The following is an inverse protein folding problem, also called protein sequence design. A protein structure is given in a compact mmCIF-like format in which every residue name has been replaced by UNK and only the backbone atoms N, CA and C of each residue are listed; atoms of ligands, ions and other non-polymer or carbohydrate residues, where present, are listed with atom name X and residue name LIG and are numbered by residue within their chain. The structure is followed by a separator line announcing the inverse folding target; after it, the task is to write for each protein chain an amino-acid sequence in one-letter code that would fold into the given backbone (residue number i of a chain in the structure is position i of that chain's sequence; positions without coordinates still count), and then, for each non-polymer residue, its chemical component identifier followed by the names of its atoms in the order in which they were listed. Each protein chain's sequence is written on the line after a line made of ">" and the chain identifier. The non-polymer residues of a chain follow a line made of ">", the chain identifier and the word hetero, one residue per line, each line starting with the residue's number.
data_IF_333117601984
#
_entry.id   IF_333117601984
#
_cell.length_a   1.000
_cell.length_b   1.000
_cell.length_c   1.000
_cell.angle_alpha   90.00
_cell.angle_beta   90.00
_cell.angle_gamma   90.00
#
_symmetry.space_group_name_H-M   'P 1'
#
loop_
_entity.id
_entity.type
_entity.pdbx_description
1 polymer ?
#
# COMPACT_ATOMS: atom_id res chain seq x y z
N UNK A 1 -29.86 -42.69 -53.20
CA UNK A 1 -29.62 -41.42 -53.83
C UNK A 1 -29.34 -41.01 -52.55
N UNK A 2 -28.37 -40.51 -51.95
CA UNK A 2 -28.54 -39.93 -50.82
C UNK A 2 -28.08 -38.06 -50.78
N UNK A 3 -28.80 -37.56 -50.67
CA UNK A 3 -28.45 -35.63 -51.16
C UNK A 3 -27.56 -35.21 -50.03
N UNK A 4 -26.63 -34.71 -50.53
CA UNK A 4 -25.57 -33.92 -49.65
C UNK A 4 -25.86 -32.73 -49.45
N UNK A 5 -26.44 -32.06 -48.62
CA UNK A 5 -26.66 -30.94 -47.93
C UNK A 5 -25.29 -29.86 -48.43
N UNK A 6 -25.53 -28.55 -49.14
CA UNK A 6 -24.55 -27.77 -49.19
C UNK A 6 -24.15 -26.95 -48.42
N UNK A 7 -22.80 -26.59 -48.66
CA UNK A 7 -22.07 -26.01 -47.17
C UNK A 7 -22.65 -24.65 -47.32
N UNK A 8 -23.03 -24.22 -46.32
CA UNK A 8 -23.67 -22.78 -44.97
C UNK A 8 -22.62 -22.04 -45.61
N UNK A 9 -23.49 -20.98 -46.00
CA UNK A 9 -21.98 -19.74 -46.37
C UNK A 9 -21.28 -19.15 -44.83
N UNK A 10 -20.23 -18.87 -45.15
CA UNK A 10 -19.71 -18.46 -43.67
C UNK A 10 -19.75 -16.92 -43.05
N UNK A 11 -20.26 -16.65 -42.50
CA UNK A 11 -20.97 -15.84 -41.34
C UNK A 11 -19.49 -14.56 -41.81
N UNK A 12 -19.75 -13.77 -42.32
CA UNK A 12 -18.87 -12.08 -42.67
C UNK A 12 -18.62 -12.33 -40.95
N UNK A 13 -16.90 -12.05 -40.71
CA UNK A 13 -16.28 -11.17 -39.55
C UNK A 13 -17.00 -10.15 -39.40
N UNK A 14 -17.17 -9.59 -38.67
CA UNK A 14 -17.47 -7.99 -38.44
C UNK A 14 -16.13 -7.61 -37.86
N UNK A 15 -15.93 -6.46 -39.49
CA UNK A 15 -14.71 -5.72 -39.09
C UNK A 15 -15.15 -4.64 -38.32
N UNK A 16 -13.72 -4.77 -37.07
CA UNK A 16 -13.81 -4.15 -35.96
C UNK A 16 -12.76 -2.93 -36.65
N UNK A 17 -13.92 -1.87 -36.27
CA UNK A 17 -13.32 -0.31 -36.70
C UNK A 17 -11.81 -0.09 -35.83
N UNK A 18 -11.34 0.00 -36.67
CA UNK A 18 -9.83 0.39 -36.33
C UNK A 18 -9.99 2.14 -35.87
N UNK A 19 -10.01 2.19 -35.21
CA UNK A 19 -10.10 3.62 -35.29
C UNK A 19 -9.12 3.82 -33.35
N UNK A 20 -8.27 3.28 -33.28
CA UNK A 20 -7.21 3.50 -31.89
C UNK A 20 -6.78 5.22 -32.40
N UNK A 21 -7.30 6.14 -31.61
CA UNK A 21 -6.76 7.42 -31.73
C UNK A 21 -5.83 7.18 -30.76
N UNK A 22 -4.36 6.79 -31.66
CA UNK A 22 -3.07 6.61 -30.60
C UNK A 22 -3.50 8.52 -29.76
N UNK A 23 -3.69 8.36 -28.39
CA UNK A 23 -3.44 9.43 -27.82
C UNK A 23 -2.22 10.11 -27.29
N UNK A 24 -1.92 11.30 -27.08
CA UNK A 24 -0.69 11.35 -27.71
C UNK A 24 -0.08 11.25 -26.27
N UNK A 25 1.18 10.44 -26.66
CA UNK A 25 2.03 9.43 -25.50
C UNK A 25 2.64 11.16 -24.83
N UNK A 26 2.19 10.97 -23.49
CA UNK A 26 2.91 12.12 -22.42
C UNK A 26 4.54 12.68 -22.66
N UNK A 27 4.79 13.67 -22.58
CA UNK A 27 6.43 14.04 -23.02
C UNK A 27 7.05 13.27 -21.28
N UNK A 28 8.72 13.02 -21.52
CA UNK A 28 9.03 12.57 -20.36
C UNK A 28 9.10 13.75 -19.03
N UNK A 29 8.75 14.95 -19.52
CA UNK A 29 8.90 15.94 -18.83
C UNK A 29 7.67 16.35 -18.15
N UNK A 30 6.57 15.63 -19.04
CA UNK A 30 5.04 16.27 -18.38
C UNK A 30 5.15 15.14 -17.32
N UNK A 31 5.72 13.55 -17.45
CA UNK A 31 5.37 13.00 -16.32
C UNK A 31 6.82 12.91 -15.08
N UNK A 32 7.27 13.82 -15.26
CA UNK A 32 8.27 14.06 -13.99
C UNK A 32 7.45 15.36 -13.09
N UNK A 33 6.58 16.24 -14.29
CA UNK A 33 5.87 17.23 -13.29
C UNK A 33 4.56 16.87 -12.41
N UNK A 34 4.45 15.86 -12.86
CA UNK A 34 2.66 15.03 -12.38
C UNK A 34 3.33 13.97 -10.77
N UNK A 35 5.23 14.15 -10.69
CA UNK A 35 5.29 13.38 -9.27
C UNK A 35 5.57 14.03 -8.78
N UNK A 36 4.25 14.61 -8.01
CA UNK A 36 4.23 15.76 -6.43
C UNK A 36 5.42 15.37 -5.42
N UNK A 37 6.10 15.69 -5.07
CA UNK A 37 7.04 15.64 -3.73
C UNK A 37 6.84 14.45 -2.91
N UNK A 38 7.22 13.70 -3.22
CA UNK A 38 7.00 12.66 -2.30
C UNK A 38 7.68 12.36 -0.75
N UNK A 39 8.48 13.65 -0.70
CA UNK A 39 9.02 13.93 0.63
C UNK A 39 8.11 14.06 1.50
N UNK A 40 6.88 15.24 1.61
CA UNK A 40 6.11 15.13 2.91
C UNK A 40 5.36 13.77 3.30
N UNK A 41 5.03 12.84 2.38
CA UNK A 41 4.71 11.44 2.85
C UNK A 41 5.88 10.41 3.97
N UNK A 42 7.14 10.72 3.27
CA UNK A 42 8.34 10.16 3.61
C UNK A 42 8.25 11.07 5.24
N UNK A 43 8.27 12.01 5.18
CA UNK A 43 8.16 12.42 6.97
C UNK A 43 7.12 12.25 7.45
N UNK A 44 5.71 12.29 7.21
CA UNK A 44 4.91 11.63 7.91
C UNK A 44 5.19 10.41 8.20
N UNK A 45 5.21 9.00 7.28
CA UNK A 45 5.51 8.28 7.87
C UNK A 45 6.84 7.67 8.95
N UNK A 46 7.73 8.51 9.01
CA UNK A 46 8.61 8.71 9.81
C UNK A 46 8.27 9.25 11.12
N UNK A 47 7.56 10.13 11.03
CA UNK A 47 7.07 10.86 12.26
C UNK A 47 6.07 9.64 12.89
N UNK A 48 5.07 9.03 12.07
CA UNK A 48 4.17 8.17 12.86
C UNK A 48 5.07 6.60 13.46
N UNK A 49 6.13 6.51 12.77
CA UNK A 49 7.23 5.27 12.86
C UNK A 49 7.86 6.07 14.55
N UNK A 50 8.16 7.38 14.47
CA UNK A 50 8.90 7.35 15.18
C UNK A 50 8.40 7.65 16.92
N UNK A 51 7.03 7.83 16.62
CA UNK A 51 5.86 8.23 17.24
C UNK A 51 5.40 6.75 18.44
N UNK A 52 5.42 5.86 17.51
CA UNK A 52 4.97 4.07 17.73
C UNK A 52 6.47 3.58 18.43
N UNK A 53 7.66 4.19 18.24
CA UNK A 53 9.04 3.47 18.42
C UNK A 53 8.83 4.52 20.07
N UNK A 54 8.44 5.83 20.25
CA UNK A 54 8.57 6.44 21.48
C UNK A 54 7.06 5.63 22.50
N UNK A 55 6.16 5.45 21.70
CA UNK A 55 5.41 4.57 22.96
C UNK A 55 5.41 2.91 23.27
N UNK A 56 6.41 2.02 22.44
CA UNK A 56 6.97 1.04 22.71
C UNK A 56 7.98 1.55 23.70
N UNK A 57 9.20 2.46 23.66
CA UNK A 57 9.97 2.98 24.76
C UNK A 57 9.40 3.58 26.00
N UNK A 58 8.17 4.39 26.16
CA UNK A 58 7.90 4.42 27.06
C UNK A 58 6.78 3.76 28.32
N UNK A 59 5.70 2.86 27.50
CA UNK A 59 4.33 2.26 27.93
C UNK A 59 5.43 0.75 27.73
N UNK A 60 6.06 0.16 27.12
CA UNK A 60 6.62 -1.16 27.03
C UNK A 60 5.06 -2.29 26.66
N UNK A 61 4.30 -1.78 26.06
CA UNK A 61 2.97 -2.79 25.86
C UNK A 61 3.47 -3.53 24.59
N UNK A 62 3.56 -4.36 24.24
CA UNK A 62 3.55 -5.27 22.74
C UNK A 62 2.32 -4.80 22.01
N UNK A 63 0.96 -4.68 22.96
CA UNK A 63 -0.16 -5.06 22.53
C UNK A 63 -0.69 -3.80 21.73
N UNK A 64 -0.28 -2.64 22.44
CA UNK A 64 -0.43 -1.12 22.10
C UNK A 64 0.36 -1.19 21.01
N UNK A 65 1.67 -1.34 21.07
CA UNK A 65 2.59 -1.20 19.73
C UNK A 65 2.27 -1.92 18.62
N UNK A 66 1.92 -2.93 19.08
CA UNK A 66 1.47 -3.98 17.46
C UNK A 66 0.15 -3.22 17.05
N UNK A 67 -1.13 -2.70 17.80
CA UNK A 67 -1.95 -1.70 17.47
C UNK A 67 -1.67 -0.61 16.43
N UNK A 68 -0.75 0.27 17.30
CA UNK A 68 -0.61 1.17 16.32
C UNK A 68 0.32 0.98 15.55
N UNK A 69 1.05 -0.14 15.31
CA UNK A 69 2.00 -0.04 13.86
C UNK A 69 0.85 -0.48 12.84
N UNK A 70 0.11 -1.42 13.10
CA UNK A 70 -1.24 -1.53 12.34
C UNK A 70 -1.75 -0.70 12.00
N UNK A 71 -2.07 0.19 12.75
CA UNK A 71 -3.12 0.77 12.33
C UNK A 71 -2.44 2.46 11.62
N UNK A 72 -1.02 2.47 11.80
CA UNK A 72 -0.59 3.69 10.97
C UNK A 72 -0.15 2.92 9.52
N UNK A 73 0.72 2.04 9.45
CA UNK A 73 0.82 1.04 8.42
C UNK A 73 -0.80 1.07 7.64
N UNK A 74 -1.59 0.38 8.46
CA UNK A 74 -3.02 0.82 7.39
C UNK A 74 -3.45 1.66 6.41
N UNK A 75 -2.91 3.24 7.69
CA UNK A 75 -3.38 4.93 7.32
C UNK A 75 -2.71 4.50 5.99
N UNK A 76 -1.10 4.30 5.99
CA UNK A 76 -0.32 4.87 4.82
C UNK A 76 -0.62 4.43 3.90
N UNK A 77 -1.08 2.40 3.83
CA UNK A 77 -1.58 1.98 2.84
C UNK A 77 -2.60 2.62 2.14
N UNK A 78 -3.34 2.99 3.04
CA UNK A 78 -4.74 3.67 2.19
C UNK A 78 -4.56 4.91 1.40
N UNK A 79 -3.85 5.88 1.99
CA UNK A 79 -2.87 7.24 1.61
C UNK A 79 -2.77 6.75 0.23
N UNK A 80 -1.25 5.98 -0.07
CA UNK A 80 -0.52 5.82 -0.49
C UNK A 80 -0.48 4.35 -1.18
N UNK A 81 -0.78 3.35 -2.14
CA UNK A 81 -1.46 2.08 -2.08
C UNK A 81 -0.34 1.39 -3.47
N UNK A 82 -0.15 2.25 -4.01
CA UNK A 82 1.17 2.04 -5.05
C UNK A 82 2.22 1.54 -5.04
N UNK A 83 3.13 1.44 -3.51
CA UNK A 83 3.97 0.37 -2.59
C UNK A 83 3.51 0.05 -1.01
N UNK A 84 3.14 -0.63 -0.91
CA UNK A 84 2.89 -0.25 0.35
C UNK A 84 3.53 -1.09 1.42
N UNK A 85 4.81 -1.67 0.97
CA UNK A 85 5.65 -2.30 1.34
C UNK A 85 6.67 -1.32 2.19
N UNK A 86 6.88 -0.19 1.56
CA UNK A 86 7.79 0.84 2.02
C UNK A 86 7.62 1.52 3.01
N UNK A 87 6.68 1.87 3.14
CA UNK A 87 5.66 2.35 4.30
C UNK A 87 6.02 1.94 5.76
N UNK A 88 5.57 0.09 5.42
CA UNK A 88 5.65 -1.24 6.27
C UNK A 88 7.13 -0.96 7.21
N UNK A 89 8.17 -0.90 6.06
CA UNK A 89 9.52 -0.51 6.31
C UNK A 89 9.73 0.64 7.32
N UNK A 90 9.53 1.67 7.10
CA UNK A 90 9.68 2.90 7.46
C UNK A 90 9.04 3.02 8.90
N UNK A 91 7.55 2.45 8.86
CA UNK A 91 6.95 2.87 10.32
C UNK A 91 7.26 1.76 11.30
N UNK A 92 7.57 0.30 10.83
CA UNK A 92 8.02 -0.62 11.43
C UNK A 92 8.93 -0.62 12.05
N UNK A 93 10.56 -0.31 11.00
CA UNK A 93 11.45 0.00 11.16
C UNK A 93 12.48 0.63 12.20
N UNK A 94 11.55 1.70 12.47
CA UNK A 94 11.59 2.56 13.71
C UNK A 94 11.36 2.16 15.09
N UNK A 95 10.55 0.90 15.34
CA UNK A 95 10.34 0.54 16.21
C UNK A 95 11.85 -0.34 16.86
N UNK A 96 11.84 -1.14 16.07
CA UNK A 96 13.04 -1.67 16.56
C UNK A 96 14.01 -1.00 16.94
N UNK A 97 14.29 0.16 15.99
CA UNK A 97 15.96 1.29 16.00
C UNK A 97 15.47 1.91 17.37
N UNK A 98 14.40 2.21 17.86
CA UNK A 98 14.25 3.31 19.17
C UNK A 98 14.53 2.21 20.36
N UNK A 99 14.32 1.16 20.44
CA UNK A 99 14.66 0.10 20.99
C UNK A 99 16.14 -0.44 21.14
N UNK A 100 17.13 -0.48 19.81
CA UNK A 100 18.42 -0.32 19.77
C UNK A 100 19.12 0.89 20.47
N UNK A 101 18.44 2.12 20.19
CA UNK A 101 18.92 3.55 20.40
C UNK A 101 18.82 3.86 22.25
N UNK A 102 17.49 3.20 22.25
CA UNK A 102 17.39 3.35 24.22
C UNK A 102 18.53 2.62 25.18
N UNK A 103 18.42 1.28 24.23
CA UNK A 103 19.57 0.34 24.97
C UNK A 103 21.35 0.88 24.76
N UNK A 104 21.27 1.57 23.78
CA UNK A 104 22.66 1.85 22.96
C UNK A 104 23.42 3.17 23.80
N UNK A 105 22.03 4.20 24.11
CA UNK A 105 22.50 5.94 24.51
C UNK A 105 22.14 5.73 25.53
N UNK A 106 21.13 5.57 26.12
CA UNK A 106 20.49 5.64 27.33
C UNK A 106 20.26 4.59 28.50
N UNK A 107 21.54 3.77 28.01
CA UNK A 107 21.73 2.31 28.98
C UNK A 107 20.52 1.79 29.74
N UNK A 108 19.48 1.56 28.62
CA UNK A 108 18.64 0.68 29.25
C UNK A 108 18.79 -0.49 29.21
N UNK A 109 18.00 -1.40 30.24
CA UNK A 109 18.33 -2.68 30.17
C UNK A 109 17.14 -3.24 29.40
N UNK A 110 17.60 -4.15 28.05
CA UNK A 110 16.46 -4.57 26.92
C UNK A 110 16.83 -6.21 26.91
N UNK A 111 15.86 -6.84 27.19
CA UNK A 111 15.85 -8.15 27.11
C UNK A 111 15.59 -8.72 25.82
N UNK A 112 16.38 -9.80 25.60
CA UNK A 112 16.64 -9.96 24.07
C UNK A 112 15.09 -10.54 23.58
N UNK A 113 14.38 -10.88 24.36
CA UNK A 113 13.09 -11.26 24.40
C UNK A 113 12.12 -10.07 23.74
N UNK A 114 12.33 -8.88 23.69
CA UNK A 114 12.03 -7.68 23.53
C UNK A 114 12.11 -7.05 21.99
N UNK A 115 13.54 -7.42 21.97
CA UNK A 115 14.11 -7.15 20.49
C UNK A 115 13.07 -8.15 19.33
N UNK A 116 13.13 -9.51 19.49
CA UNK A 116 12.25 -10.11 19.03
C UNK A 116 10.80 -9.77 18.57
N UNK A 117 10.14 -8.99 19.76
CA UNK A 117 9.26 -8.98 20.08
C UNK A 117 8.72 -7.40 19.38
N UNK A 118 9.65 -6.38 19.09
CA UNK A 118 9.90 -5.31 18.26
C UNK A 118 9.82 -5.77 17.26
N UNK A 119 10.25 -6.86 16.37
CA UNK A 119 10.40 -7.60 14.99
C UNK A 119 8.93 -7.97 14.66
N UNK A 120 8.36 -8.55 15.44
CA UNK A 120 6.52 -9.02 15.07
C UNK A 120 5.66 -7.94 14.87
N UNK A 121 5.96 -6.65 15.45
CA UNK A 121 5.08 -5.71 14.50
C UNK A 121 5.76 -5.07 12.87
N UNK A 122 6.28 -5.88 12.34
CA UNK A 122 6.32 -5.84 10.47
C UNK A 122 5.18 -6.67 10.43
N UNK A 123 4.90 -7.98 11.09
CA UNK A 123 3.79 -9.28 10.46
C UNK A 123 2.58 -8.50 10.73
N UNK A 124 2.22 -7.72 11.40
CA UNK A 124 0.72 -6.51 11.81
C UNK A 124 1.01 -5.54 10.89
N UNK A 125 2.08 -4.74 10.77
CA UNK A 125 2.22 -3.66 9.89
C UNK A 125 1.97 -3.98 8.66
N UNK A 126 2.81 -5.00 8.16
CA UNK A 126 2.23 -6.01 6.94
C UNK A 126 0.96 -6.10 6.61
N UNK A 127 -0.06 -6.60 7.29
CA UNK A 127 -1.12 -6.84 7.40
C UNK A 127 -1.90 -5.53 7.32
N UNK A 128 -1.68 -4.35 8.00
CA UNK A 128 -1.83 -3.17 8.13
C UNK A 128 -2.33 -2.50 6.45
N UNK A 129 -1.02 -2.27 6.14
CA UNK A 129 -0.69 -2.10 4.92
C UNK A 129 -1.39 -2.28 3.62
N UNK A 130 -1.12 -3.91 3.73
CA UNK A 130 -2.06 -4.29 2.61
C UNK A 130 -3.64 -4.35 3.04
N UNK A 131 -4.33 -4.48 3.70
CA UNK A 131 -5.80 -4.27 4.39
C UNK A 131 -6.05 -2.55 3.82
N UNK A 132 -5.22 -1.75 4.13
CA UNK A 132 -5.54 -0.60 3.89
C UNK A 132 -5.31 -0.14 2.59
N UNK A 133 -4.76 -0.20 1.99
CA UNK A 133 -4.44 -0.81 0.17
C UNK A 133 -5.34 -1.33 -0.97
N UNK A 134 -6.07 -2.23 -0.27
CA UNK A 134 -6.81 -3.22 -0.72
C UNK A 134 -8.59 -2.36 -0.38
N UNK A 135 -8.65 -2.09 0.88
CA UNK A 135 -10.07 -1.09 1.15
C UNK A 135 -9.81 0.10 0.49
N UNK A 136 -8.71 1.06 -0.11
CA UNK A 136 -8.80 1.56 -0.95
C UNK A 136 -9.45 1.65 -2.33
N UNK A 137 -8.68 0.53 -2.68
CA UNK A 137 -8.80 -0.11 -4.14
C UNK A 137 -10.60 -0.03 -4.02
N UNK A 138 -11.65 -0.79 -3.03
CA UNK A 138 -12.58 -1.13 -2.96
C UNK A 138 -13.60 -0.03 -2.45
N UNK A 139 -12.99 1.11 -2.01
CA UNK A 139 -13.64 2.22 -2.38
C UNK A 139 -13.98 2.99 -3.57
N UNK A 140 -12.88 3.15 -4.29
CA UNK A 140 -12.72 4.07 -5.35
C UNK A 140 -13.43 2.86 -6.19
N UNK A 141 -13.78 1.42 -6.38
CA UNK A 141 -14.65 1.13 -7.29
C UNK A 141 -15.93 0.97 -7.27
N UNK A 142 -16.24 1.44 -5.76
CA UNK A 142 -18.06 1.79 -4.89
C UNK A 142 -17.74 2.79 -5.59
N UNK A 143 -17.18 3.80 -5.14
CA UNK A 143 -17.60 5.25 -5.72
C UNK A 143 -17.42 5.22 -7.70
N UNK A 144 -17.02 5.00 -8.08
CA UNK A 144 -17.66 4.42 -9.79
C UNK A 144 -18.75 3.85 -9.79
N UNK A 145 -19.24 2.59 -9.41
CA UNK A 145 -20.37 1.76 -9.39
C UNK A 145 -21.55 2.89 -9.42
N UNK A 146 -21.37 4.00 -7.48
CA UNK A 146 -22.55 4.92 -7.51
C UNK A 146 -22.50 5.84 -8.52
N UNK A 147 -21.26 6.25 -9.06
CA UNK A 147 -21.51 7.47 -10.27
C UNK A 147 -22.15 7.11 -11.31
N UNK A 148 -22.06 5.86 -11.80
CA UNK A 148 -22.09 5.06 -13.05
C UNK A 148 -23.53 5.38 -13.24
N UNK A 149 -23.88 4.40 -11.79
CA UNK A 149 -25.69 4.56 -11.68
C UNK A 149 -26.66 5.59 -11.30
N UNK A 150 -25.68 7.01 -11.77
CA UNK A 150 -26.38 8.08 -11.18
C UNK A 150 -26.55 8.73 -12.58
N UNK A 151 -25.97 8.28 -13.82
CA UNK A 151 -26.74 8.71 -14.90
C UNK A 151 -27.50 7.82 -15.84
#
# INVERSE_FOLDING_TARGET
>A
MAEVPAPKPAAAIPEKPATSATAPIPSPAARESAKGSEVPWYALALLLGAASGFAEVAVGDLMLTGFLALFFCMLMGALRPGRPWRWVLIVCGCIPLSRLFAAGVLHMYTERAQIYEAFASFITGNAGAYVGSLGRKRADDLFEMIRAGKR
#
